data_IF_439070775434
#
_entry.id   IF_439070775434
#
_cell.length_a   1.000
_cell.length_b   1.000
_cell.length_c   1.000
_cell.angle_alpha   90.00
_cell.angle_beta   90.00
_cell.angle_gamma   90.00
#
_symmetry.space_group_name_H-M   'P 1'
#
loop_
_entity.id
_entity.type
_entity.pdbx_description
1 polymer ?
#
# COMPACT_ATOMS: atom_id res chain seq x y z
N UNK A 1 -10.45 2.06 -4.95
CA UNK A 1 -9.26 1.93 -4.28
C UNK A 1 -8.64 3.09 -3.91
N UNK A 2 -8.01 3.89 -2.54
CA UNK A 2 -7.66 5.44 -2.69
C UNK A 2 -6.49 4.83 -3.04
N UNK A 3 -5.62 5.74 -4.42
CA UNK A 3 -4.81 5.66 -4.22
C UNK A 3 -3.84 6.28 -3.14
N UNK A 4 -2.72 5.19 -3.00
CA UNK A 4 -1.56 5.31 -1.87
C UNK A 4 -0.64 6.82 -2.14
N UNK A 5 -0.86 7.60 -1.31
CA UNK A 5 0.41 9.01 -1.20
C UNK A 5 1.24 8.58 0.04
N UNK A 6 2.41 9.03 -0.94
CA UNK A 6 3.53 9.34 -0.23
C UNK A 6 3.46 10.72 0.17
N UNK A 7 3.77 10.60 1.64
CA UNK A 7 3.46 12.29 2.56
C UNK A 7 4.96 12.28 2.43
N UNK A 8 5.29 13.47 2.69
CA UNK A 8 6.56 13.54 2.99
C UNK A 8 6.41 14.72 4.38
N UNK A 9 7.09 14.37 5.25
CA UNK A 9 7.52 14.89 6.62
C UNK A 9 8.78 15.36 6.95
N UNK A 10 9.06 16.50 7.95
CA UNK A 10 10.56 16.70 8.63
C UNK A 10 10.51 16.88 9.84
N UNK A 11 11.05 15.95 10.81
CA UNK A 11 11.54 15.37 11.77
C UNK A 11 13.38 15.59 12.08
N UNK A 12 12.96 17.56 12.72
CA UNK A 12 14.40 17.28 13.17
C UNK A 12 15.74 17.53 12.06
N UNK A 13 14.66 18.41 10.94
CA UNK A 13 15.61 18.37 9.74
C UNK A 13 15.61 17.28 8.53
N UNK A 14 15.62 16.15 9.14
CA UNK A 14 15.53 14.96 8.25
C UNK A 14 13.93 14.66 7.66
N UNK A 15 14.44 14.02 6.27
CA UNK A 15 13.09 13.77 5.57
C UNK A 15 12.77 12.49 5.59
N UNK A 16 11.34 12.42 5.68
CA UNK A 16 10.63 11.25 6.12
C UNK A 16 10.00 10.81 4.87
N UNK A 17 9.69 10.06 4.13
CA UNK A 17 8.13 9.85 3.23
C UNK A 17 7.62 8.81 4.25
N UNK A 18 6.75 8.82 4.31
CA UNK A 18 5.15 8.07 4.80
C UNK A 18 4.05 7.20 3.70
N UNK A 19 3.76 6.02 4.36
CA UNK A 19 2.49 5.84 3.04
C UNK A 19 1.65 5.71 4.30
N UNK A 20 0.17 6.29 4.16
CA UNK A 20 -0.96 5.98 4.88
C UNK A 20 -2.23 4.59 3.88
N UNK A 21 -2.43 3.75 5.18
CA UNK A 21 -3.60 3.02 4.70
C UNK A 21 -4.99 2.72 5.85
N UNK A 22 -5.86 3.38 5.67
CA UNK A 22 -6.67 2.82 6.35
C UNK A 22 -6.52 3.89 7.75
N UNK A 23 -5.73 5.32 7.56
CA UNK A 23 -5.58 5.95 8.65
C UNK A 23 -4.60 5.90 9.60
N UNK A 24 -3.72 4.79 9.32
CA UNK A 24 -2.05 4.41 9.66
C UNK A 24 -1.36 4.62 8.64
N UNK A 25 -0.29 4.76 9.15
CA UNK A 25 1.12 4.28 8.88
C UNK A 25 1.47 2.95 8.37
N UNK A 26 1.34 2.77 6.98
CA UNK A 26 2.05 1.34 6.65
C UNK A 26 2.95 1.31 6.27
N UNK A 27 3.86 2.10 5.78
CA UNK A 27 5.04 2.18 5.87
C UNK A 27 5.91 3.83 5.83
N UNK A 28 6.96 3.76 6.19
CA UNK A 28 8.14 4.65 6.19
C UNK A 28 9.10 4.74 5.63
N UNK A 29 9.77 5.71 4.86
CA UNK A 29 11.52 5.64 4.61
C UNK A 29 12.09 6.76 4.78
N UNK A 30 13.19 7.46 5.15
CA UNK A 30 14.10 8.15 4.66
C UNK A 30 14.43 8.59 2.82
N UNK A 31 14.33 7.55 2.20
CA UNK A 31 14.43 7.28 0.94
C UNK A 31 13.31 7.48 0.17
N UNK A 32 13.07 8.03 -0.84
CA UNK A 32 11.77 8.38 -1.79
C UNK A 32 12.15 7.50 -2.88
N UNK A 33 12.78 6.63 -3.30
CA UNK A 33 12.70 5.50 -4.13
C UNK A 33 12.53 4.45 -3.46
N UNK A 34 12.57 4.00 -1.74
CA UNK A 34 11.83 2.68 -1.47
C UNK A 34 10.47 3.11 -0.73
N UNK A 35 10.09 4.49 -0.70
CA UNK A 35 8.56 4.70 -0.87
C UNK A 35 7.64 4.11 -2.20
N UNK A 36 8.62 5.19 -3.41
CA UNK A 36 7.61 4.76 -4.63
C UNK A 36 7.70 3.29 -4.67
N UNK A 37 8.79 2.25 -4.08
CA UNK A 37 8.80 1.31 -4.94
C UNK A 37 7.60 -0.06 -4.16
N UNK A 38 7.18 0.59 -2.45
CA UNK A 38 6.16 -0.24 -1.86
C UNK A 38 4.83 0.18 -2.80
N UNK A 39 4.44 1.55 -2.68
CA UNK A 39 3.63 2.10 -3.42
C UNK A 39 3.42 0.83 -4.59
N UNK A 40 3.69 0.76 -5.42
CA UNK A 40 4.21 0.24 -7.34
C UNK A 40 3.94 -1.37 -6.63
N UNK A 41 4.62 -2.04 -5.69
CA UNK A 41 4.62 -3.71 -5.60
C UNK A 41 3.80 -3.66 -4.43
N UNK A 42 3.89 -3.21 -3.08
CA UNK A 42 2.90 -3.66 -1.85
C UNK A 42 1.47 -3.39 -2.45
N UNK A 43 1.28 -2.55 -2.58
CA UNK A 43 0.00 -2.03 -3.03
C UNK A 43 -1.12 -2.45 -4.12
N UNK A 44 0.23 -3.15 -5.51
CA UNK A 44 -0.79 -3.36 -6.30
C UNK A 44 -1.08 -5.16 -6.28
N UNK A 45 -0.24 -5.71 -5.34
CA UNK A 45 -0.07 -7.12 -5.12
C UNK A 45 -1.06 -7.19 -4.17
N UNK A 46 -1.26 -6.66 -3.03
CA UNK A 46 -2.29 -6.49 -2.14
C UNK A 46 -3.77 -6.45 -2.88
N UNK A 47 -3.92 -5.71 -4.13
CA UNK A 47 -4.87 -5.72 -4.98
C UNK A 47 -5.16 -6.60 -5.73
N UNK A 48 -4.24 -7.66 -6.29
CA UNK A 48 -4.29 -8.54 -7.11
C UNK A 48 -5.06 -9.47 -5.95
N UNK A 49 -4.48 -9.73 -4.52
CA UNK A 49 -4.67 -10.77 -3.88
C UNK A 49 -6.12 -10.61 -3.45
N UNK A 50 -6.76 -9.35 -3.15
CA UNK A 50 -8.08 -8.79 -2.74
C UNK A 50 -9.01 -9.36 -4.20
N UNK A 51 -8.86 -9.34 -5.51
CA UNK A 51 -9.57 -9.99 -6.29
C UNK A 51 -10.18 -11.20 -6.45
N UNK A 52 -8.18 -12.59 -6.25
CA UNK A 52 -8.34 -13.53 -6.58
C UNK A 52 -9.42 -14.21 -5.36
N UNK A 53 -9.40 -13.41 -4.11
CA UNK A 53 -10.36 -13.76 -3.21
C UNK A 53 -11.63 -13.73 -2.89
N UNK A 54 -12.00 -12.97 -4.13
CA UNK A 54 -13.57 -12.68 -4.42
C UNK A 54 -13.94 -13.48 -5.70
N UNK A 55 -13.27 -14.06 -5.97
CA UNK A 55 -13.22 -15.14 -7.37
C UNK A 55 -13.32 -16.35 -6.95
N UNK A 56 -14.11 -16.68 -6.14
CA UNK A 56 -14.50 -17.97 -5.22
C UNK A 56 -16.11 -18.06 -5.46
N UNK A 57 -16.08 -18.88 -7.09
CA UNK A 57 -17.57 -19.38 -7.18
C UNK A 57 -17.85 -20.34 -6.46
N UNK A 58 -19.24 -20.64 -5.87
CA UNK A 58 -19.96 -21.52 -5.28
C UNK A 58 -20.64 -22.77 -6.10
N UNK A 59 -18.55 -23.49 -6.10
CA UNK A 59 -19.24 -24.87 -6.57
C UNK A 59 -19.97 -25.88 -6.01
N UNK A 60 -20.93 -26.21 -6.77
CA UNK A 60 -21.72 -27.26 -5.67
C UNK A 60 -23.61 -26.97 -5.76
N UNK A 61 -24.07 -26.67 -6.31
CA UNK A 61 -25.49 -27.29 -6.66
C UNK A 61 -25.80 -28.57 -7.36
N UNK A 62 -25.45 -29.80 -6.54
CA UNK A 62 -26.18 -30.91 -7.32
C UNK A 62 -27.48 -31.42 -6.91
#
# INVERSE_FOLDING_TARGET
>A
MENPVITEHRIRGDRFYAIEKNNKIAFYTTNIAAARYWVKNVIDKEALAVEESLEVKPEGQK
#
